data_IF_410273403243
#
_entry.id   IF_410273403243
#
_cell.length_a   1.000
_cell.length_b   1.000
_cell.length_c   1.000
_cell.angle_alpha   90.00
_cell.angle_beta   90.00
_cell.angle_gamma   90.00
#
_symmetry.space_group_name_H-M   'P 1'
#
loop_
_entity.id
_entity.type
_entity.pdbx_description
1 polymer ?
#
# COMPACT_ATOMS: atom_id res chain seq x y z
N UNK A 1 3.63 6.62 -37.04
CA UNK A 1 4.53 5.96 -35.72
C UNK A 1 5.00 7.15 -35.10
N UNK A 2 4.83 8.51 -35.49
CA UNK A 2 5.05 9.58 -34.59
C UNK A 2 4.26 9.81 -33.31
N UNK A 3 3.46 9.69 -33.38
CA UNK A 3 2.29 10.07 -32.29
C UNK A 3 2.12 9.71 -30.70
N UNK A 4 3.09 8.32 -30.57
CA UNK A 4 3.46 7.34 -29.11
C UNK A 4 4.11 8.01 -28.84
N UNK A 5 5.04 8.58 -28.86
CA UNK A 5 6.09 9.71 -28.17
C UNK A 5 5.58 10.44 -27.51
N UNK A 6 4.67 11.49 -27.76
CA UNK A 6 4.60 12.69 -27.19
C UNK A 6 3.13 12.91 -26.39
N UNK A 7 2.57 11.71 -26.52
CA UNK A 7 1.79 11.22 -25.58
C UNK A 7 1.95 10.93 -23.92
N UNK A 8 3.12 9.99 -24.07
CA UNK A 8 3.38 9.50 -22.74
C UNK A 8 4.27 10.35 -22.51
N UNK A 9 5.12 11.31 -22.29
CA UNK A 9 5.74 12.64 -21.79
C UNK A 9 4.74 13.05 -21.01
N UNK A 10 3.29 13.45 -21.61
CA UNK A 10 2.16 14.24 -20.76
C UNK A 10 2.03 13.82 -19.22
N UNK A 11 2.10 12.65 -18.92
CA UNK A 11 1.33 12.17 -17.82
C UNK A 11 2.54 11.76 -17.15
N UNK A 12 3.68 11.50 -17.09
CA UNK A 12 5.19 11.52 -16.73
C UNK A 12 5.89 12.98 -16.26
N UNK A 13 4.81 14.02 -16.68
CA UNK A 13 5.56 15.52 -16.27
C UNK A 13 4.68 15.91 -15.44
N UNK A 14 3.25 15.37 -15.15
CA UNK A 14 1.83 16.33 -14.59
C UNK A 14 2.36 16.13 -12.93
N UNK A 15 2.66 17.17 -12.78
CA UNK A 15 2.73 17.18 -11.28
C UNK A 15 1.77 16.43 -10.01
N UNK A 16 0.88 16.01 -10.78
CA UNK A 16 -0.29 15.39 -9.66
C UNK A 16 -0.13 13.99 -9.59
N UNK A 17 0.20 13.65 -10.92
CA UNK A 17 0.45 11.91 -11.20
C UNK A 17 1.73 11.57 -10.11
N UNK A 18 2.83 12.45 -10.60
CA UNK A 18 4.05 12.05 -9.47
C UNK A 18 4.03 12.20 -8.07
N UNK A 19 2.90 12.75 -7.87
CA UNK A 19 2.56 13.14 -6.16
C UNK A 19 2.22 12.08 -5.71
N UNK A 20 1.45 10.97 -6.56
CA UNK A 20 1.09 9.86 -6.33
C UNK A 20 2.21 8.38 -6.34
N UNK A 21 3.27 8.77 -7.61
CA UNK A 21 3.82 7.64 -8.07
C UNK A 21 4.82 7.41 -6.32
N UNK A 22 5.28 7.96 -5.33
CA UNK A 22 5.72 7.15 -4.42
C UNK A 22 4.71 6.82 -3.44
N UNK A 23 3.99 7.12 -3.12
CA UNK A 23 2.86 6.05 -2.45
C UNK A 23 2.26 5.29 -3.36
N UNK A 24 1.82 4.93 -4.54
CA UNK A 24 2.01 3.99 -5.39
C UNK A 24 2.93 2.91 -5.37
N UNK A 25 4.08 3.08 -5.40
CA UNK A 25 5.13 2.26 -5.83
C UNK A 25 5.12 1.77 -4.24
N UNK A 26 5.84 2.65 -3.23
CA UNK A 26 6.23 2.30 -2.03
C UNK A 26 4.76 1.59 -0.79
N UNK A 27 4.16 2.74 -0.51
CA UNK A 27 3.02 2.39 0.60
C UNK A 27 1.63 1.36 -0.17
N UNK A 28 1.44 1.30 -1.50
CA UNK A 28 0.63 0.33 -1.93
C UNK A 28 0.99 -1.19 -2.58
N UNK A 29 2.62 -0.49 -2.95
CA UNK A 29 2.98 -2.05 -3.29
C UNK A 29 3.65 -2.94 -2.02
N UNK A 30 3.88 -2.29 -0.76
CA UNK A 30 4.31 -2.99 0.71
C UNK A 30 2.80 -3.46 0.96
N UNK A 31 1.41 -2.54 1.01
CA UNK A 31 0.39 -3.28 1.00
C UNK A 31 -0.19 -4.22 0.47
N UNK A 32 0.38 -4.88 -1.16
CA UNK A 32 0.20 -5.84 -1.87
C UNK A 32 1.91 -6.98 -1.58
N UNK A 33 2.70 -6.71 -1.19
CA UNK A 33 4.24 -7.29 -0.89
C UNK A 33 3.76 -8.13 1.26
N UNK A 34 2.76 -8.11 1.74
CA UNK A 34 2.51 -8.08 2.88
C UNK A 34 1.44 -8.84 2.79
N UNK A 35 0.38 -8.47 1.93
CA UNK A 35 -0.43 -9.22 2.25
C UNK A 35 -0.39 -10.72 1.35
N UNK A 36 -0.10 -10.62 0.33
CA UNK A 36 0.70 -11.59 -0.73
C UNK A 36 1.55 -12.57 -0.01
N UNK A 37 2.76 -12.13 0.30
CA UNK A 37 4.09 -12.89 1.29
C UNK A 37 4.35 -12.68 2.45
N UNK A 38 3.73 -11.60 3.04
CA UNK A 38 4.47 -11.49 4.19
C UNK A 38 3.63 -11.66 5.29
N UNK A 39 2.36 -11.64 5.79
CA UNK A 39 1.50 -11.50 6.46
C UNK A 39 1.82 -13.28 6.96
N UNK A 40 1.50 -14.33 6.05
CA UNK A 40 2.18 -15.39 6.72
C UNK A 40 3.16 -15.55 7.56
N UNK A 41 4.12 -15.59 7.10
CA UNK A 41 5.22 -15.37 7.31
C UNK A 41 5.70 -14.54 9.04
N UNK A 42 5.05 -13.83 9.42
CA UNK A 42 4.56 -12.95 10.41
C UNK A 42 4.16 -13.87 11.05
N UNK A 43 2.68 -14.06 11.01
CA UNK A 43 1.93 -14.96 11.85
C UNK A 43 2.63 -16.56 12.78
N UNK A 44 3.42 -16.95 11.99
CA UNK A 44 4.33 -18.28 11.78
C UNK A 44 5.51 -17.78 13.01
N UNK A 45 6.13 -16.97 11.96
CA UNK A 45 7.71 -16.78 12.96
C UNK A 45 7.68 -15.13 14.23
N UNK A 46 6.66 -14.10 14.24
CA UNK A 46 6.99 -13.34 14.56
C UNK A 46 5.71 -13.58 15.85
N UNK A 47 4.24 -14.27 15.65
CA UNK A 47 3.40 -14.17 16.70
C UNK A 47 3.16 -15.69 16.77
N UNK A 48 4.15 -16.41 16.46
CA UNK A 48 3.92 -17.69 17.09
C UNK A 48 3.23 -18.45 17.10
N UNK A 49 2.48 -18.70 16.27
CA UNK A 49 1.33 -18.91 15.31
C UNK A 49 1.76 -20.54 14.62
N UNK A 50 0.69 -21.75 14.75
CA UNK A 50 1.28 -22.83 13.65
C UNK A 50 0.36 -22.60 12.91
N UNK A 51 1.06 -23.48 11.64
CA UNK A 51 0.99 -23.31 10.08
C UNK A 51 -0.85 -23.70 9.85
N UNK A 52 -1.39 -23.85 10.47
CA UNK A 52 -2.99 -23.97 10.22
C UNK A 52 -3.44 -23.23 11.35
N UNK A 53 -3.03 -22.54 12.47
CA UNK A 53 -3.80 -20.92 12.68
C UNK A 53 -3.05 -19.78 11.94
N UNK A 54 -2.11 -19.93 11.30
CA UNK A 54 -1.43 -19.28 10.70
C UNK A 54 -2.12 -19.21 9.21
N UNK A 55 -2.74 -19.93 8.56
CA UNK A 55 -3.60 -20.33 7.30
C UNK A 55 -5.26 -19.50 7.84
N UNK A 56 -5.63 -20.37 8.73
CA UNK A 56 -6.70 -19.82 9.22
C UNK A 56 -6.81 -18.24 9.35
N UNK A 57 -5.95 -17.67 9.98
CA UNK A 57 -5.56 -15.76 9.87
C UNK A 57 -5.74 -15.41 8.36
N UNK A 58 -4.96 -15.87 7.33
CA UNK A 58 -4.64 -15.55 6.24
C UNK A 58 -6.54 -15.53 6.05
N UNK A 59 -6.95 -16.66 5.93
CA UNK A 59 -8.64 -16.64 5.65
C UNK A 59 -9.52 -15.54 6.33
N UNK A 60 -9.05 -15.11 7.36
CA UNK A 60 -9.87 -14.09 8.18
C UNK A 60 -9.29 -12.71 7.25
N UNK A 61 -8.17 -12.64 7.53
CA UNK A 61 -7.27 -11.42 6.84
C UNK A 61 -8.00 -11.16 5.53
N UNK A 62 -8.13 -12.08 4.57
CA UNK A 62 -8.32 -11.96 3.49
C UNK A 62 -10.34 -12.09 2.87
N UNK A 63 -10.95 -12.52 3.79
CA UNK A 63 -12.18 -12.36 3.59
C UNK A 63 -12.45 -10.75 4.52
N UNK A 64 -12.05 -10.49 5.37
CA UNK A 64 -11.91 -8.82 5.77
C UNK A 64 -11.26 -8.06 4.73
N UNK A 65 -10.64 -8.16 3.98
CA UNK A 65 -10.45 -7.57 2.81
C UNK A 65 -11.54 -7.40 1.89
N UNK A 66 -12.11 -8.30 1.74
CA UNK A 66 -13.19 -8.83 0.28
C UNK A 66 -14.28 -8.09 1.31
N UNK A 67 -14.67 -8.40 2.09
CA UNK A 67 -15.68 -7.32 2.90
C UNK A 67 -15.38 -5.83 3.21
N UNK A 68 -14.40 -5.33 3.27
CA UNK A 68 -14.24 -4.17 2.82
C UNK A 68 -14.24 -3.53 1.75
N UNK A 69 -14.27 -3.96 0.53
CA UNK A 69 -13.71 -3.93 -0.40
C UNK A 69 -15.13 -3.60 -1.19
N UNK A 70 -16.21 -4.57 -0.66
CA UNK A 70 -17.18 -4.87 -1.17
C UNK A 70 -18.25 -3.23 -0.52
N UNK A 71 -18.07 -3.25 0.35
CA UNK A 71 -18.16 -1.73 1.72
C UNK A 71 -17.92 -0.49 0.69
N UNK A 72 -16.81 -0.73 0.60
CA UNK A 72 -15.82 0.43 -0.07
C UNK A 72 -16.33 1.02 -1.50
N UNK A 73 -16.79 -0.30 -1.96
CA UNK A 73 -17.37 -0.12 -3.62
C UNK A 73 -18.69 0.56 -3.53
N UNK A 74 -19.92 0.45 -2.51
CA UNK A 74 -21.20 0.14 -2.55
C UNK A 74 -21.09 2.48 -1.80
N UNK A 75 -20.22 2.32 -0.88
CA UNK A 75 -20.11 4.17 -0.22
C UNK A 75 -19.28 5.06 -0.98
N UNK A 76 -18.06 4.25 -1.45
CA UNK A 76 -16.85 5.45 -2.14
C UNK A 76 -17.82 6.51 -3.14
N UNK A 77 -18.77 6.34 -4.31
CA UNK A 77 -19.48 6.95 -4.96
C UNK A 77 -20.49 7.99 -4.43
N UNK A 78 -20.70 7.21 -3.33
CA UNK A 78 -21.62 8.65 -2.75
C UNK A 78 -20.71 10.13 -2.03
N UNK A 79 -19.55 9.50 -1.78
CA UNK A 79 -18.55 10.54 -0.52
C UNK A 79 -17.37 11.08 -1.98
N UNK A 80 -16.82 10.25 -2.93
CA UNK A 80 -15.64 11.09 -3.77
C UNK A 80 -16.26 10.67 -5.11
N UNK A 81 -17.02 12.54 -5.38
CA UNK A 81 -17.92 12.70 -6.63
C UNK A 81 -16.82 13.06 -7.57
N UNK A 82 -15.55 13.92 -7.22
CA UNK A 82 -14.42 14.47 -8.22
C UNK A 82 -13.01 13.92 -7.77
N UNK A 83 -12.47 14.51 -8.15
CA UNK A 83 -10.84 13.94 -7.67
C UNK A 83 -10.35 14.92 -5.99
N UNK A 84 -10.99 16.13 -6.15
CA UNK A 84 -10.85 16.30 -4.80
C UNK A 84 -11.65 15.96 -3.55
N UNK A 85 -12.60 15.34 -3.79
CA UNK A 85 -12.75 14.51 -2.74
C UNK A 85 -12.35 13.33 -2.57
N UNK A 86 -11.59 12.53 -3.17
CA UNK A 86 -10.78 10.95 -3.77
C UNK A 86 -9.20 12.26 -3.02
N UNK A 87 -8.74 12.90 -3.34
CA UNK A 87 -7.59 13.20 -2.50
C UNK A 87 -8.08 13.62 -0.69
N UNK A 88 -9.16 14.30 -0.64
CA UNK A 88 -9.58 14.42 0.79
C UNK A 88 -9.64 13.21 1.51
N UNK A 89 -10.15 12.42 1.06
CA UNK A 89 -10.49 10.86 1.32
C UNK A 89 -9.07 10.01 1.71
N UNK A 90 -8.00 10.10 0.64
CA UNK A 90 -7.09 9.65 1.18
C UNK A 90 -5.86 10.63 1.55
N UNK A 91 -6.09 11.73 2.23
CA UNK A 91 -5.27 12.70 3.09
C UNK A 91 -5.62 12.16 4.56
N UNK A 92 -6.84 11.63 4.42
CA UNK A 92 -7.01 11.71 6.23
C UNK A 92 -7.48 10.21 6.65
N UNK A 93 -7.46 9.23 5.31
CA UNK A 93 -7.42 8.11 5.76
C UNK A 93 -6.14 7.12 5.50
N UNK A 94 -5.03 7.29 4.59
CA UNK A 94 -3.74 7.01 4.39
C UNK A 94 -3.60 6.94 5.94
N UNK A 95 -3.25 7.75 6.83
CA UNK A 95 -2.12 7.71 8.16
C UNK A 95 -3.14 6.60 8.80
N UNK A 96 -4.26 6.07 8.74
CA UNK A 96 -4.93 5.43 9.69
C UNK A 96 -4.01 3.87 9.56
N UNK A 97 -4.03 3.92 8.45
CA UNK A 97 -3.07 2.53 8.13
C UNK A 97 -1.41 2.54 8.51
N UNK A 98 -0.51 3.84 8.21
CA UNK A 98 0.55 3.88 9.45
C UNK A 98 0.39 3.90 10.55
N UNK A 99 -0.55 4.34 10.89
CA UNK A 99 -0.64 4.31 12.47
C UNK A 99 -0.97 2.66 13.34
N UNK A 100 -1.79 1.74 12.41
CA UNK A 100 -1.53 0.63 12.24
C UNK A 100 -0.55 -0.07 12.28
N UNK A 101 0.01 -0.08 11.10
CA UNK A 101 1.38 -0.81 10.79
C UNK A 101 2.25 0.04 12.26
N UNK A 102 2.59 1.32 12.44
CA UNK A 102 3.41 0.90 13.76
C UNK A 102 2.66 0.63 14.92
N UNK A 103 1.12 0.07 15.15
CA UNK A 103 0.97 -0.40 16.41
C UNK A 103 1.16 -1.87 16.03
N UNK A 104 1.28 -2.41 15.12
CA UNK A 104 2.02 -3.93 14.44
C UNK A 104 3.18 -4.12 15.41
N UNK A 105 4.09 -3.42 14.42
CA UNK A 105 5.61 -3.23 15.09
C UNK A 105 5.85 -3.01 16.52
N UNK A 106 5.00 -2.02 16.75
CA UNK A 106 5.00 -2.08 18.64
C UNK A 106 4.70 -3.16 19.30
N UNK A 107 3.68 -4.02 18.91
CA UNK A 107 3.35 -5.09 19.48
C UNK A 107 3.69 -6.29 19.06
N UNK A 108 4.70 -6.85 18.21
CA UNK A 108 5.66 -7.25 17.97
C UNK A 108 4.28 -9.60 17.92
N UNK A 109 5.18 -9.69 18.85
CA UNK A 109 4.55 -11.04 19.03
C UNK A 109 3.31 -11.07 19.68
N UNK A 110 2.71 -10.09 20.00
CA UNK A 110 1.09 -9.83 20.65
C UNK A 110 0.46 -9.67 19.29
N UNK A 111 0.89 -8.85 18.19
CA UNK A 111 0.38 -8.87 16.64
C UNK A 111 -0.31 -9.70 16.00
N UNK A 112 -1.13 -10.33 16.46
CA UNK A 112 -1.51 -11.53 15.18
C UNK A 112 -2.68 -10.96 14.02
N UNK A 113 -3.27 -12.11 13.35
CA UNK A 113 -4.54 -12.20 12.76
C UNK A 113 -5.33 -10.86 12.29
N UNK A 114 -6.42 -10.23 13.87
CA UNK A 114 -6.52 -9.53 14.05
C UNK A 114 -6.09 -8.19 13.31
N UNK A 115 -4.37 -7.92 13.76
CA UNK A 115 -4.32 -6.65 13.91
C UNK A 115 -3.85 -6.31 12.29
N UNK A 116 -3.52 -7.78 11.35
CA UNK A 116 -3.15 -7.41 10.28
C UNK A 116 -4.40 -7.52 9.15
N UNK A 117 -5.86 -7.84 9.82
CA UNK A 117 -6.95 -7.33 9.21
C UNK A 117 -7.18 -6.15 9.34
N UNK A 118 -7.47 -5.36 10.77
CA UNK A 118 -7.22 -4.21 10.71
C UNK A 118 -6.50 -3.44 9.65
N UNK A 119 -5.21 -3.60 9.82
CA UNK A 119 -4.50 -3.33 9.01
C UNK A 119 -4.58 -3.05 7.46
N UNK A 120 -5.42 -4.07 6.95
CA UNK A 120 -5.77 -4.02 5.75
C UNK A 120 -7.07 -3.64 4.76
N UNK A 121 -8.12 -3.48 5.92
CA UNK A 121 -9.14 -2.80 6.08
C UNK A 121 -8.89 -1.34 5.88
N UNK A 122 -7.87 -0.95 7.11
CA UNK A 122 -7.84 0.67 6.84
C UNK A 122 -6.68 0.77 5.74
N UNK A 123 -6.56 0.22 4.70
CA UNK A 123 -5.26 0.41 3.64
C UNK A 123 -6.44 0.85 2.56
N UNK A 124 -7.63 0.19 2.79
CA UNK A 124 -8.52 0.62 1.58
C UNK A 124 -9.13 2.03 1.17
N UNK A 125 -8.17 3.30 1.79
CA UNK A 125 -8.16 4.32 0.99
C UNK A 125 -7.10 4.64 0.32
N UNK A 126 -6.42 3.99 0.01
CA UNK A 126 -5.31 3.62 -1.02
C UNK A 126 -5.64 3.29 -2.32
N UNK A 127 -6.78 2.31 -2.19
CA UNK A 127 -7.51 2.44 -3.18
C UNK A 127 -8.00 3.61 -4.40
N UNK A 128 -8.58 4.58 -3.41
CA UNK A 128 -8.77 6.29 -4.30
C UNK A 128 -7.64 6.54 -5.11
N UNK A 129 -6.38 6.21 -5.06
CA UNK A 129 -5.13 6.23 -5.52
C UNK A 129 -5.36 6.35 -7.44
N UNK A 130 -5.94 5.17 -8.01
CA UNK A 130 -6.36 4.76 -8.58
C UNK A 130 -7.49 5.81 -9.97
N UNK A 131 -8.98 5.87 -9.00
CA UNK A 131 -9.62 6.87 -9.62
C UNK A 131 -9.40 7.74 -9.66
N UNK A 132 -8.68 8.79 -8.52
CA UNK A 132 -7.87 10.33 -8.40
C UNK A 132 -7.09 10.02 -9.76
N UNK A 133 -6.11 9.17 -10.57
CA UNK A 133 -5.19 9.37 -11.67
C UNK A 133 -6.08 9.28 -12.68
N UNK A 134 -7.22 8.55 -12.52
CA UNK A 134 -8.27 8.27 -14.33
C UNK A 134 -8.94 9.61 -14.02
N UNK A 135 -9.34 10.06 -12.74
CA UNK A 135 -10.21 11.98 -13.10
C UNK A 135 -9.14 13.02 -13.64
N UNK A 136 -8.00 12.57 -13.31
CA UNK A 136 -6.87 14.31 -13.49
C UNK A 136 -6.29 14.23 -14.80
N UNK A 137 -6.49 13.25 -15.66
CA UNK A 137 -6.43 13.27 -17.24
C UNK A 137 -8.01 13.17 -18.15
N UNK A 138 -7.81 13.69 -19.43
CA UNK A 138 -9.41 13.58 -20.35
C UNK A 138 -9.07 11.81 -20.36
N UNK A 139 -10.65 11.79 -20.93
CA UNK A 139 -11.17 10.40 -21.21
C UNK A 139 -10.26 9.94 -22.08
N UNK A 140 -9.91 10.58 -22.99
CA UNK A 140 -8.68 10.07 -24.30
C UNK A 140 -7.31 9.71 -23.81
N UNK A 141 -6.53 10.03 -22.46
CA UNK A 141 -5.84 9.96 -21.67
C UNK A 141 -5.53 8.80 -20.46
N UNK A 142 -6.74 8.86 -19.80
CA UNK A 142 -6.77 8.73 -18.66
C UNK A 142 -6.86 6.67 -18.86
N UNK A 143 -7.20 6.25 -19.49
CA UNK A 143 -6.29 4.71 -19.40
C UNK A 143 -5.52 4.55 -19.83
N UNK A 144 -4.42 4.97 -20.17
CA UNK A 144 -2.44 5.47 -20.58
C UNK A 144 -2.61 5.40 -18.92
N UNK A 145 -2.35 6.74 -18.24
CA UNK A 145 -2.51 7.20 -16.74
C UNK A 145 -2.76 6.16 -16.29
N UNK A 146 -3.75 5.56 -16.42
CA UNK A 146 -4.04 4.27 -15.41
C UNK A 146 -3.44 2.91 -15.56
N UNK A 147 -2.89 2.44 -16.54
CA UNK A 147 -2.27 1.38 -17.24
C UNK A 147 -0.89 1.83 -16.47
N UNK A 148 -0.12 2.80 -16.60
CA UNK A 148 1.09 3.01 -16.25
C UNK A 148 1.26 3.44 -14.86
N UNK A 149 0.12 4.27 -14.14
CA UNK A 149 -0.04 3.41 -12.96
C UNK A 149 -0.01 2.46 -11.88
N UNK A 150 -0.95 1.66 -12.66
CA UNK A 150 -1.01 0.28 -12.30
C UNK A 150 0.30 -0.88 -12.29
N UNK A 151 1.05 -0.15 -13.34
CA UNK A 151 2.30 -0.63 -13.55
C UNK A 151 3.43 -0.73 -12.33
N UNK A 152 3.11 0.54 -12.09
CA UNK A 152 4.36 1.58 -11.21
C UNK A 152 3.95 0.41 -9.70
N UNK A 153 2.47 0.25 -9.27
CA UNK A 153 1.97 -0.77 -8.60
C UNK A 153 2.53 -2.02 -8.20
N UNK A 154 2.79 -2.58 -9.27
CA UNK A 154 3.42 -3.74 -9.45
C UNK A 154 4.68 -4.24 -9.38
N UNK A 155 5.45 -2.82 -10.27
CA UNK A 155 6.62 -3.12 -10.15
C UNK A 155 6.74 -2.27 -8.44
N UNK A 156 6.22 -2.01 -7.39
CA UNK A 156 6.32 -1.93 -5.82
C UNK A 156 5.97 -3.08 -5.45
N UNK A 157 5.19 -3.88 -5.79
CA UNK A 157 4.70 -5.00 -4.85
C UNK A 157 5.66 -5.76 -5.09
N UNK A 158 6.35 -6.09 -6.52
CA UNK A 158 7.60 -6.88 -6.46
C UNK A 158 9.04 -6.26 -5.69
N UNK A 159 9.19 -5.11 -5.80
CA UNK A 159 10.36 -4.58 -5.36
C UNK A 159 10.11 -4.89 -4.13
N UNK A 160 8.97 -4.20 -3.16
CA UNK A 160 8.82 -4.30 -1.50
C UNK A 160 8.80 -5.78 -1.61
N UNK A 161 8.37 -7.11 -1.65
CA UNK A 161 8.21 -8.08 -1.71
C UNK A 161 10.04 -8.61 -1.58
N UNK A 162 10.50 -8.35 -2.31
CA UNK A 162 12.32 -8.37 -2.76
C UNK A 162 12.57 -8.15 -1.56
N UNK A 163 12.66 -6.82 -1.21
CA UNK A 163 13.58 -6.18 -0.08
C UNK A 163 13.02 -6.20 1.19
N UNK A 164 11.56 -6.41 1.34
CA UNK A 164 11.86 -7.08 2.55
C UNK A 164 12.33 -8.30 3.24
N UNK A 165 12.26 -9.29 2.13
CA UNK A 165 13.11 -10.61 2.47
C UNK A 165 14.69 -10.34 2.47
N UNK A 166 15.21 -9.24 1.81
CA UNK A 166 16.96 -8.50 2.14
C UNK A 166 16.73 -8.10 3.64
N UNK A 167 15.95 -7.50 3.88
CA UNK A 167 16.41 -6.74 4.83
C UNK A 167 16.38 -7.79 6.67
N UNK A 168 14.95 -8.62 6.28
CA UNK A 168 14.66 -10.07 6.88
C UNK A 168 16.48 -10.68 6.90
N UNK A 169 17.28 -10.80 5.67
CA UNK A 169 18.04 -12.03 5.80
C UNK A 169 19.25 -10.83 6.30
N UNK A 170 19.81 -9.59 6.06
CA UNK A 170 20.86 -9.03 6.49
C UNK A 170 20.63 -8.66 8.33
N UNK A 171 19.30 -8.73 8.72
CA UNK A 171 18.95 -8.60 10.21
C UNK A 171 19.70 -9.84 10.63
N UNK A 172 19.17 -11.47 10.23
CA UNK A 172 19.55 -12.65 10.42
C UNK A 172 21.34 -12.87 10.43
N UNK A 173 21.96 -12.09 9.80
CA UNK A 173 23.43 -12.10 9.16
C UNK A 173 24.39 -10.66 10.02
N UNK A 174 23.45 -10.43 10.99
CA UNK A 174 24.12 -9.05 12.08
C UNK A 174 23.74 -9.81 13.07
N UNK A 175 23.09 -11.13 13.41
CA UNK A 175 22.72 -11.83 14.36
C UNK A 175 21.42 -11.46 14.83
N UNK A 176 20.85 -10.35 14.54
CA UNK A 176 19.44 -10.00 15.21
C UNK A 176 18.47 -11.30 15.71
N UNK A 177 17.65 -11.64 16.34
CA UNK A 177 16.65 -12.84 16.19
C UNK A 177 15.88 -12.37 15.39
N UNK A 178 15.18 -13.44 14.49
CA UNK A 178 14.36 -13.59 13.79
C UNK A 178 13.18 -12.51 13.98
N UNK A 179 12.50 -12.38 15.10
CA UNK A 179 11.56 -11.49 15.24
C UNK A 179 11.97 -10.00 15.07
N UNK A 180 13.18 -9.62 15.82
CA UNK A 180 13.89 -8.36 15.29
C UNK A 180 14.38 -7.85 14.16
N UNK A 181 14.77 -8.93 13.38
CA UNK A 181 14.68 -8.88 11.94
C UNK A 181 13.71 -8.67 10.91
N UNK A 182 12.11 -9.12 11.56
CA UNK A 182 11.36 -9.10 10.75
C UNK A 182 10.32 -7.78 11.14
N UNK A 183 10.54 -7.34 12.57
CA UNK A 183 10.65 -5.97 12.82
C UNK A 183 11.33 -4.83 12.05
N UNK A 184 12.20 -5.53 11.87
CA UNK A 184 13.16 -4.33 10.83
C UNK A 184 12.80 -3.96 9.33
N UNK A 185 12.23 -4.90 8.94
CA UNK A 185 11.84 -4.68 8.10
C UNK A 185 10.32 -4.32 7.40
N UNK A 186 9.45 -4.52 8.54
CA UNK A 186 8.76 -3.97 8.85
C UNK A 186 8.72 -1.89 9.35
N UNK A 187 10.04 -1.70 9.90
CA UNK A 187 10.00 -0.65 10.17
C UNK A 187 10.22 0.03 8.91
N UNK A 188 11.15 -0.41 7.81
CA UNK A 188 11.55 0.13 6.34
C UNK A 188 10.04 0.68 5.84
N UNK A 189 9.14 -0.60 5.86
CA UNK A 189 7.41 -0.42 5.09
C UNK A 189 7.45 0.86 5.66
N UNK A 190 7.51 1.00 7.18
CA UNK A 190 6.49 2.15 7.70
C UNK A 190 7.34 3.42 7.41
N UNK A 191 8.41 3.51 7.44
CA UNK A 191 9.57 4.95 7.11
C UNK A 191 9.10 5.14 5.64
N UNK A 192 8.82 4.14 4.52
CA UNK A 192 8.84 4.44 3.18
C UNK A 192 7.55 4.98 2.51
N UNK A 193 6.59 4.20 3.22
CA UNK A 193 5.35 4.66 3.14
C UNK A 193 4.76 6.05 4.00
N UNK A 194 5.82 6.32 4.82
CA UNK A 194 5.58 7.61 5.94
C UNK A 194 5.53 8.53 4.59
N UNK A 195 7.26 8.40 4.34
CA UNK A 195 8.21 9.64 3.91
C UNK A 195 6.91 9.58 2.25
N UNK A 196 6.54 8.49 1.61
CA UNK A 196 5.31 9.03 0.52
C UNK A 196 4.48 9.49 0.60
N UNK A 197 3.58 9.19 1.87
CA UNK A 197 2.56 9.76 2.63
C UNK A 197 3.32 11.62 2.71
N UNK A 198 4.15 11.70 3.25
CA UNK A 198 4.26 13.32 3.23
C UNK A 198 4.76 13.99 2.03
N UNK A 199 5.36 12.89 1.14
CA UNK A 199 5.41 13.78 -0.18
C UNK A 199 4.21 14.55 -0.90
N UNK A 200 3.15 13.09 -1.24
CA UNK A 200 2.06 13.20 -1.22
C UNK A 200 1.06 14.53 -0.77
N UNK A 201 1.56 14.61 0.55
CA UNK A 201 0.67 15.71 1.18
C UNK A 201 1.73 17.16 0.98
N UNK A 202 2.79 17.48 0.49
CA UNK A 202 3.48 18.63 0.16
C UNK A 202 2.76 19.11 -1.50
N UNK A 203 2.81 17.60 -2.44
CA UNK A 203 2.63 18.10 -3.73
C UNK A 203 1.63 18.03 -4.39
N UNK A 204 0.15 17.52 -3.79
CA UNK A 204 -1.04 17.08 -4.26
C UNK A 204 -1.99 18.18 -3.75
N UNK A 205 -0.96 19.23 -4.38
CA UNK A 205 -1.88 20.83 -4.27
C UNK A 205 -2.39 20.63 -5.26
N UNK A 206 -3.76 20.33 -5.46
CA UNK A 206 -4.72 20.80 -7.03
C UNK A 206 -4.89 22.65 -6.77
N UNK A 207 -4.19 23.62 -7.30
CA UNK A 207 -5.17 24.59 -7.65
C UNK A 207 -6.51 24.92 -8.30
#
# INVERSE_FOLDING_TARGET
VQVFGSMEICFWTNPFFLSLVPMGFFTYGSLFAIQTLWAGPWLITVAGYTPEESAQGLFFIYLSMLLSFLCWGYFVPRFSKNINDAIRLLKFGAPISLIVLALIIYLGPKAGSIHWAIFIVSSVFLSLTQPAVGMAFSLSNAGKALTSFNLLLFIGAFFMQWIIGLIIDLGLSINLSEINSFKLAMIFVFITSLFSYLFFLRKAKIN
#
